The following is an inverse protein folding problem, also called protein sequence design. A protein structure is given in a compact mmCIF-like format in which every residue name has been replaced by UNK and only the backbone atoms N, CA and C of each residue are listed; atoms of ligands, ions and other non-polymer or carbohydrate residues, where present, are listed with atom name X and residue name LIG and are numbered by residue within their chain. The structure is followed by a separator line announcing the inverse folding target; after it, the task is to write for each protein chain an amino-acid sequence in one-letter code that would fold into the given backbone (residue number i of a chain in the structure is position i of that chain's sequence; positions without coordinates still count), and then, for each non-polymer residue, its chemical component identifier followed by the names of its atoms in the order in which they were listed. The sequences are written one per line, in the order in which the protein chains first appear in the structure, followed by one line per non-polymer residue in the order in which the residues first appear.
data_IF_166213001321
#
_entry.id   IF_166213001321
#
_cell.length_a   1.000
_cell.length_b   1.000
_cell.length_c   1.000
_cell.angle_alpha   90.00
_cell.angle_beta   90.00
_cell.angle_gamma   90.00
#
_symmetry.space_group_name_H-M   'P 1'
#
loop_
_entity.id
_entity.type
_entity.pdbx_description
1 polymer ?
#
# COMPACT_ATOMS: atom_id res chain seq x y z
N UNK A 1 33.75 -2.90 12.62
CA UNK A 1 33.00 -3.93 13.53
C UNK A 1 31.59 -3.05 13.69
N UNK A 2 30.33 -3.51 13.41
CA UNK A 2 29.18 -2.74 13.48
C UNK A 2 28.71 -2.62 14.84
N UNK A 3 28.19 -1.72 15.52
CA UNK A 3 28.05 -0.94 16.99
C UNK A 3 27.12 -2.50 17.45
N UNK A 4 27.49 -2.79 18.31
CA UNK A 4 26.90 -3.97 18.80
C UNK A 4 25.19 -3.44 19.78
N UNK A 5 25.39 -2.12 20.00
CA UNK A 5 24.56 -1.51 20.81
C UNK A 5 23.51 -0.89 20.13
N UNK A 6 23.64 -0.69 18.47
CA UNK A 6 23.05 -0.44 17.68
C UNK A 6 22.10 -1.15 17.50
N UNK A 7 22.46 -2.61 16.89
CA UNK A 7 21.70 -3.84 16.64
C UNK A 7 20.53 -4.13 17.71
N UNK A 8 21.14 -4.12 18.80
CA UNK A 8 20.31 -4.77 19.90
C UNK A 8 19.37 -3.19 20.26
N UNK A 9 19.43 -2.43 19.83
CA UNK A 9 18.23 -1.07 19.72
C UNK A 9 17.54 -1.04 18.77
N UNK A 10 17.47 -1.63 18.24
CA UNK A 10 16.75 -1.94 16.80
C UNK A 10 15.65 -3.08 17.16
N UNK A 11 16.62 -4.11 17.56
CA UNK A 11 15.77 -5.16 17.80
C UNK A 11 14.53 -5.12 19.28
N UNK A 12 15.28 -4.37 20.08
CA UNK A 12 14.35 -4.37 21.54
C UNK A 12 12.85 -3.16 20.76
N UNK A 13 13.38 -2.14 20.02
CA UNK A 13 12.22 -0.84 19.62
C UNK A 13 11.52 -1.32 18.42
N UNK A 14 11.85 -2.09 17.39
CA UNK A 14 10.85 -2.55 16.37
C UNK A 14 9.79 -3.76 16.71
N UNK A 15 8.98 -2.81 15.86
CA UNK A 15 7.48 -3.88 16.16
C UNK A 15 7.36 -5.31 14.70
N UNK A 16 7.74 -6.06 15.27
CA UNK A 16 8.07 -7.58 14.08
C UNK A 16 7.14 -7.59 13.33
N UNK A 17 6.90 -7.38 12.70
CA UNK A 17 5.80 -8.24 11.70
C UNK A 17 5.66 -9.96 11.45
N UNK A 18 4.56 -10.74 12.06
CA UNK A 18 4.50 -11.66 11.53
C UNK A 18 4.05 -12.36 11.06
N UNK A 19 3.90 -11.65 9.31
CA UNK A 19 3.09 -12.25 8.50
C UNK A 19 2.02 -12.22 8.24
N UNK A 20 0.96 -11.65 8.56
CA UNK A 20 -0.45 -11.67 8.13
C UNK A 20 -1.11 -11.83 9.34
N UNK A 21 -0.64 -11.08 10.94
CA UNK A 21 -1.31 -11.11 12.32
C UNK A 21 -2.11 -9.59 11.82
N UNK A 22 -3.14 -9.63 12.13
CA UNK A 22 -4.39 -8.33 12.11
C UNK A 22 -3.98 -7.25 12.85
N UNK A 23 -2.20 -7.55 14.02
CA UNK A 23 -2.53 -6.74 14.55
C UNK A 23 -1.23 -5.97 14.46
N UNK A 24 -0.42 -6.59 12.88
CA UNK A 24 0.80 -6.06 12.64
C UNK A 24 1.69 -4.46 12.37
N UNK A 25 0.10 -3.97 11.77
CA UNK A 25 0.25 -2.60 11.52
C UNK A 25 -0.65 -1.73 12.63
N UNK A 26 -0.98 -2.16 13.83
CA UNK A 26 -1.48 -1.43 14.64
C UNK A 26 -0.44 -0.38 15.04
N UNK A 27 0.94 -0.86 15.53
CA UNK A 27 1.56 0.50 16.12
C UNK A 27 2.07 1.31 14.69
N UNK A 28 2.00 1.30 13.57
CA UNK A 28 2.04 2.25 12.80
C UNK A 28 0.45 3.20 12.39
N UNK A 29 -0.09 2.61 12.56
CA UNK A 29 -1.86 2.99 12.04
C UNK A 29 -2.08 4.25 13.37
N UNK A 30 -1.31 3.85 14.94
CA UNK A 30 -1.74 4.51 15.94
C UNK A 30 -0.56 5.68 15.52
N UNK A 31 1.06 5.61 15.19
CA UNK A 31 1.59 6.79 14.99
C UNK A 31 1.41 7.45 13.76
N UNK A 32 0.78 7.47 12.70
CA UNK A 32 0.18 7.45 11.99
C UNK A 32 -0.72 8.96 12.05
N UNK A 33 -1.65 8.57 13.42
CA UNK A 33 -2.47 9.42 14.57
C UNK A 33 -3.30 10.14 13.29
N UNK A 34 -3.57 11.96 13.17
CA UNK A 34 -5.01 12.40 12.42
C UNK A 34 -3.96 13.35 11.15
N UNK A 35 -3.21 12.67 11.05
CA UNK A 35 -2.37 13.36 9.59
C UNK A 35 -3.22 13.15 8.29
N UNK A 36 -3.40 14.42 7.41
CA UNK A 36 -4.30 14.40 6.21
C UNK A 36 -3.45 12.90 5.35
N UNK A 37 -2.40 13.10 5.10
CA UNK A 37 -1.31 12.89 3.97
C UNK A 37 -0.09 11.76 4.46
N UNK A 38 -0.94 10.76 3.83
CA UNK A 38 0.21 9.52 4.78
C UNK A 38 1.07 9.09 3.21
N UNK A 39 2.33 9.43 3.38
CA UNK A 39 3.23 8.73 2.30
C UNK A 39 3.70 7.31 2.56
N UNK A 40 3.51 6.32 1.62
CA UNK A 40 4.38 5.16 1.84
C UNK A 40 5.15 4.80 0.42
N UNK A 41 6.38 4.74 0.55
CA UNK A 41 7.32 4.45 -0.06
C UNK A 41 7.54 2.94 -0.47
N UNK A 42 8.67 2.47 -1.39
CA UNK A 42 9.09 1.40 -1.28
C UNK A 42 10.35 1.60 -1.40
N UNK A 43 11.64 0.46 -1.32
CA UNK A 43 13.01 0.52 -1.60
C UNK A 43 13.44 -0.24 -3.19
N UNK A 44 12.26 -0.80 -3.55
CA UNK A 44 12.85 -1.28 -4.89
C UNK A 44 11.04 -2.05 -5.58
N UNK A 45 10.62 -1.51 -7.15
CA UNK A 45 9.86 -1.94 -7.76
C UNK A 45 9.55 -3.26 -7.69
N UNK A 46 8.74 -3.74 -7.29
CA UNK A 46 7.89 -5.31 -7.90
C UNK A 46 8.50 -7.10 -7.03
N UNK A 47 8.46 -6.30 -5.32
CA UNK A 47 9.24 -7.14 -4.57
C UNK A 47 7.60 -7.52 -4.12
N UNK A 48 6.28 -8.60 -4.33
CA UNK A 48 5.80 -8.73 -3.60
C UNK A 48 5.16 -8.60 -2.18
N UNK A 49 6.54 -9.09 -1.25
CA UNK A 49 6.33 -8.61 0.02
C UNK A 49 5.87 -7.07 0.00
N UNK A 50 6.28 -5.77 -0.34
CA UNK A 50 6.29 -5.07 -0.82
C UNK A 50 4.99 -4.50 -0.90
N UNK A 51 4.68 -4.89 -1.83
CA UNK A 51 3.19 -4.51 -2.36
C UNK A 51 1.61 -4.92 -1.29
N UNK A 52 1.71 -6.16 -0.81
CA UNK A 52 1.65 -6.80 0.72
C UNK A 52 0.90 -5.80 1.34
N UNK A 53 2.49 -5.54 2.07
CA UNK A 53 2.30 -4.47 3.00
C UNK A 53 1.98 -3.30 2.86
N UNK A 54 1.92 -2.62 1.26
CA UNK A 54 1.49 -1.13 1.34
C UNK A 54 -0.40 -1.47 0.92
N UNK A 55 -0.89 -2.79 0.47
CA UNK A 55 -1.86 -3.13 0.46
C UNK A 55 -2.73 -2.97 1.53
N UNK A 56 -2.18 -3.70 2.48
CA UNK A 56 -2.47 -3.71 4.54
C UNK A 56 -2.76 -2.75 4.39
N UNK A 57 -1.68 -1.63 4.62
CA UNK A 57 -1.48 -0.26 5.75
C UNK A 57 -2.76 0.52 4.62
N UNK A 58 -2.28 0.36 3.58
CA UNK A 58 -3.82 0.71 2.59
C UNK A 58 -4.95 0.90 3.08
N UNK A 59 -5.35 -0.48 3.08
CA UNK A 59 -6.72 -0.71 3.18
C UNK A 59 -6.99 -0.45 4.97
N UNK A 60 -6.43 -0.40 5.67
CA UNK A 60 -6.27 -0.07 7.37
C UNK A 60 -6.81 1.72 7.34
N UNK A 61 -6.17 2.33 5.84
CA UNK A 61 -5.92 3.84 6.46
C UNK A 61 -7.35 3.86 5.52
N UNK A 62 -8.49 3.28 4.52
CA UNK A 62 -9.53 3.46 4.57
C UNK A 62 -10.25 3.42 5.52
N UNK A 63 -10.51 2.18 6.11
CA UNK A 63 -11.47 1.37 6.50
C UNK A 63 -11.04 2.29 8.38
N UNK A 64 -10.71 2.41 8.82
CA UNK A 64 -10.07 2.95 9.93
C UNK A 64 -9.96 4.49 10.38
N UNK A 65 -9.66 5.04 9.52
CA UNK A 65 -8.95 6.29 9.15
C UNK A 65 -9.78 7.35 8.03
N UNK A 66 -10.64 6.47 7.36
CA UNK A 66 -11.16 7.32 6.06
C UNK A 66 -10.46 8.12 5.07
N UNK A 67 -9.61 7.03 4.64
CA UNK A 67 -8.98 7.62 3.64
C UNK A 67 -9.88 7.33 2.18
N UNK A 68 -10.08 8.62 1.34
CA UNK A 68 -11.31 8.34 0.52
C UNK A 68 -10.16 8.72 -0.85
N UNK A 69 -8.89 8.99 -0.63
CA UNK A 69 -8.15 9.60 -2.08
C UNK A 69 -7.30 8.65 -1.87
N UNK A 70 -6.50 7.90 -3.14
CA UNK A 70 -5.56 6.99 -3.39
C UNK A 70 -4.66 7.83 -4.76
N UNK A 71 -3.11 8.40 -4.36
CA UNK A 71 -2.36 8.46 -5.35
C UNK A 71 -1.60 7.90 -5.23
N UNK A 72 -1.23 7.05 -6.91
CA UNK A 72 0.13 6.25 -7.10
C UNK A 72 0.94 6.87 -7.93
N UNK A 73 2.14 6.49 -7.54
CA UNK A 73 3.66 6.76 -8.82
C UNK A 73 3.08 6.22 -9.86
N UNK A 74 2.27 6.85 -11.01
CA UNK A 74 1.20 5.88 -12.14
C UNK A 74 1.33 7.21 -13.60
N UNK A 75 1.46 6.48 -14.29
CA UNK A 75 0.91 7.19 -15.54
C UNK A 75 -0.82 6.95 -15.47
N UNK A 76 -1.07 8.95 -15.76
CA UNK A 76 -2.80 8.81 -15.25
C UNK A 76 -3.75 8.79 -15.78
N UNK A 77 -3.83 7.87 -17.73
CA UNK A 77 -4.62 7.11 -18.36
C UNK A 77 -5.02 5.69 -17.03
N UNK A 78 -3.81 4.95 -17.01
CA UNK A 78 -4.02 3.58 -16.21
C UNK A 78 -4.67 4.10 -15.00
N UNK A 79 -4.25 4.60 -14.18
CA UNK A 79 -4.75 5.39 -12.75
C UNK A 79 -6.16 5.28 -12.68
N UNK A 80 -6.64 6.09 -14.25
CA UNK A 80 -8.05 6.83 -13.89
C UNK A 80 -8.86 5.20 -14.73
N UNK A 81 -8.18 4.52 -15.81
CA UNK A 81 -8.96 3.59 -15.60
C UNK A 81 -9.40 2.25 -14.63
N UNK A 82 -8.56 2.12 -13.66
CA UNK A 82 -8.53 1.54 -12.56
C UNK A 82 -9.68 2.24 -11.52
N UNK A 83 -9.68 3.58 -11.58
CA UNK A 83 -10.44 4.28 -10.77
C UNK A 83 -11.91 4.37 -11.38
N UNK A 84 -12.25 4.43 -12.35
CA UNK A 84 -13.77 4.13 -13.44
C UNK A 84 -13.47 2.87 -12.74
N UNK A 85 -13.00 1.65 -12.76
CA UNK A 85 -13.47 0.13 -12.72
C UNK A 85 -13.70 0.58 -10.76
N UNK A 86 -13.64 0.84 -10.23
CA UNK A 86 -13.31 1.05 -9.02
C UNK A 86 -14.68 1.57 -8.62
N UNK A 87 -14.99 2.85 -9.14
CA UNK A 87 -16.04 3.45 -9.22
C UNK A 87 -17.75 2.84 -9.70
N UNK A 88 -17.14 1.53 -9.71
CA UNK A 88 -18.47 1.14 -10.85
C UNK A 88 -19.04 1.11 -12.36
N UNK A 89 -18.09 2.10 -12.82
CA UNK A 89 -18.10 2.35 -14.21
C UNK A 89 -17.42 1.37 -15.62
N UNK A 90 -17.93 -0.10 -14.81
CA UNK A 90 -17.00 -0.67 -15.92
C UNK A 90 -17.83 -1.11 -16.79
N UNK A 91 -18.95 -0.79 -17.51
CA UNK A 91 -19.93 -1.08 -18.78
C UNK A 91 -19.28 0.17 -19.85
N UNK A 92 -19.05 0.88 -19.53
CA UNK A 92 -18.50 1.95 -20.39
C UNK A 92 -16.85 1.70 -21.42
N UNK A 93 -16.30 1.05 -20.16
CA UNK A 93 -14.83 0.46 -20.58
C UNK A 93 -14.51 -0.92 -20.66
N UNK A 94 -15.58 -2.06 -21.25
CA UNK A 94 -15.48 -3.16 -21.02
C UNK A 94 -14.21 -3.73 -20.51
N UNK A 95 -14.76 -3.54 -18.82
CA UNK A 95 -13.59 -3.99 -18.03
C UNK A 95 -14.25 -5.12 -17.52
N UNK A 96 -13.46 -6.15 -17.49
CA UNK A 96 -14.45 -7.85 -16.93
C UNK A 96 -14.25 -7.39 -15.71
N UNK A 97 -13.20 -7.12 -15.12
CA UNK A 97 -12.70 -7.62 -13.62
C UNK A 97 -11.25 -6.74 -13.10
N UNK A 98 -10.93 -6.95 -12.33
CA UNK A 98 -9.79 -5.91 -11.61
C UNK A 98 -8.38 -6.45 -11.90
N UNK A 99 -8.15 -7.45 -12.37
CA UNK A 99 -7.01 -7.48 -13.28
C UNK A 99 -6.74 -7.55 -14.99
N UNK A 100 -8.27 -7.06 -15.45
CA UNK A 100 -8.37 -6.52 -16.64
C UNK A 100 -8.47 -4.86 -16.15
N UNK A 101 -8.76 -4.16 -15.15
CA UNK A 101 -8.13 -3.16 -14.82
C UNK A 101 -7.22 -2.86 -14.88
N UNK A 102 -6.15 -3.09 -14.13
CA UNK A 102 -4.90 -3.40 -13.75
C UNK A 102 -3.91 -3.52 -15.45
N UNK A 103 -4.39 -3.75 -16.47
CA UNK A 103 -3.72 -4.44 -17.24
C UNK A 103 -2.76 -3.40 -17.99
N UNK A 104 -3.44 -1.90 -17.96
CA UNK A 104 -2.13 -0.21 -18.09
C UNK A 104 -1.16 -0.34 -17.26
N UNK A 105 -1.13 -1.25 -16.85
CA UNK A 105 0.11 -1.13 -15.38
C UNK A 105 1.08 -1.89 -15.71
N UNK A 106 2.04 -1.40 -17.12
CA UNK A 106 2.89 -2.08 -17.90
C UNK A 106 4.40 -1.62 -17.40
N UNK A 107 4.44 -1.03 -15.88
CA UNK A 107 5.98 -0.10 -16.30
C UNK A 107 5.98 -0.91 -14.38
N UNK A 108 4.91 -1.40 -13.88
CA UNK A 108 5.34 -2.21 -12.71
C UNK A 108 4.93 -3.52 -13.08
N UNK A 109 5.96 -4.56 -12.22
CA UNK A 109 5.97 -5.90 -12.40
C UNK A 109 4.47 -6.22 -11.38
N UNK A 110 3.94 -7.15 -11.88
CA UNK A 110 2.55 -7.76 -11.22
C UNK A 110 3.17 -9.18 -10.42
#
# INVERSE_FOLDING_TARGET
MADQTQFISIQQNANRLRQNATDDYDSIIVAIGNTHIVIIGEVSHGSHEFYAHQAEITKRLIQEKGCTIIACEADWPSAYRVNRWVKGDSTTLNITDANDALKQFTRFPL
#
